data_IF_806588633615
#
_entry.id   IF_806588633615
#
_cell.length_a   1.000
_cell.length_b   1.000
_cell.length_c   1.000
_cell.angle_alpha   90.00
_cell.angle_beta   90.00
_cell.angle_gamma   90.00
#
_symmetry.space_group_name_H-M   'P 1'
#
loop_
_entity.id
_entity.type
_entity.pdbx_description
1 polymer ?
#
# COMPACT_ATOMS: atom_id res chain seq x y z
N UNK A 1 27.73 -22.27 -7.70
CA UNK A 1 27.95 -23.54 -7.73
C UNK A 1 27.24 -24.05 -6.19
N UNK A 2 27.46 -24.36 -4.81
CA UNK A 2 26.53 -24.53 -4.29
C UNK A 2 24.87 -24.12 -4.17
N UNK A 3 24.42 -22.66 -4.82
CA UNK A 3 23.15 -22.50 -5.07
C UNK A 3 22.39 -23.37 -6.32
N UNK A 4 23.41 -23.80 -7.10
CA UNK A 4 22.97 -24.61 -8.69
C UNK A 4 23.37 -26.29 -8.10
N UNK A 5 23.47 -26.32 -7.11
CA UNK A 5 23.27 -27.68 -6.60
C UNK A 5 24.68 -28.70 -7.24
N UNK A 6 25.77 -28.19 -7.59
CA UNK A 6 27.48 -28.23 -8.06
C UNK A 6 28.32 -28.73 -6.86
N UNK A 7 27.89 -28.39 -5.46
CA UNK A 7 28.77 -28.03 -4.95
C UNK A 7 27.89 -28.48 -3.47
N UNK A 8 28.30 -29.27 -2.52
CA UNK A 8 27.38 -29.27 -1.09
C UNK A 8 27.14 -27.65 -0.59
N UNK A 9 25.85 -27.50 -0.09
CA UNK A 9 25.93 -26.52 0.50
C UNK A 9 26.30 -26.58 2.15
N UNK A 10 26.76 -26.82 2.79
CA UNK A 10 28.17 -27.81 3.99
C UNK A 10 27.35 -27.05 5.65
N UNK A 11 25.94 -27.02 5.51
CA UNK A 11 25.19 -26.28 6.56
C UNK A 11 23.98 -24.88 6.22
N UNK A 12 24.63 -24.38 5.51
CA UNK A 12 24.41 -23.09 4.70
C UNK A 12 22.55 -23.35 4.09
N UNK A 13 22.22 -22.48 4.01
CA UNK A 13 21.01 -22.49 3.50
C UNK A 13 20.82 -21.59 2.35
N UNK A 14 20.00 -22.34 1.26
CA UNK A 14 19.84 -21.22 0.20
C UNK A 14 19.59 -19.86 0.18
N UNK A 15 18.84 -19.60 0.91
CA UNK A 15 18.93 -18.22 1.44
C UNK A 15 20.82 -17.42 1.51
N UNK A 16 21.52 -17.98 2.66
CA UNK A 16 22.50 -17.53 2.96
C UNK A 16 23.47 -17.44 1.63
N UNK A 17 23.56 -18.62 0.83
CA UNK A 17 24.28 -18.67 -0.03
C UNK A 17 24.51 -17.93 -1.34
N UNK A 18 22.42 -17.51 -1.66
CA UNK A 18 22.34 -16.26 -2.57
C UNK A 18 22.36 -14.70 -1.63
N UNK A 19 22.42 -14.60 -0.55
CA UNK A 19 22.54 -13.45 0.06
C UNK A 19 24.16 -13.21 -0.10
N UNK A 20 25.50 -14.09 0.60
CA UNK A 20 26.47 -13.98 0.40
C UNK A 20 27.02 -13.75 -0.78
N UNK A 21 26.67 -14.47 -1.81
CA UNK A 21 26.77 -14.08 -3.26
C UNK A 21 26.04 -12.67 -3.60
N UNK A 22 24.89 -12.13 -3.21
CA UNK A 22 24.74 -10.58 -3.47
C UNK A 22 25.36 -9.68 -2.36
N UNK A 23 25.63 -9.96 -1.34
CA UNK A 23 26.25 -9.07 -0.50
C UNK A 23 27.39 -8.78 -1.25
N UNK A 24 28.67 -9.70 -1.59
CA UNK A 24 29.63 -9.49 -1.59
C UNK A 24 30.01 -8.82 -2.90
N UNK A 25 28.47 -8.23 -4.05
CA UNK A 25 28.47 -8.74 -5.00
C UNK A 25 27.31 -7.41 -5.34
N UNK A 26 27.41 -6.34 -4.43
CA UNK A 26 26.23 -5.67 -4.74
C UNK A 26 25.58 -5.25 -6.25
N UNK A 27 24.06 -5.11 -5.82
CA UNK A 27 23.33 -5.24 -7.86
C UNK A 27 23.41 -6.54 -8.87
N UNK A 28 23.55 -7.54 -8.40
CA UNK A 28 24.22 -8.79 -9.27
C UNK A 28 22.95 -9.49 -9.72
N UNK A 29 22.19 -9.74 -9.08
CA UNK A 29 20.88 -10.70 -9.84
C UNK A 29 19.79 -9.92 -10.74
N UNK A 30 19.59 -8.53 -11.09
CA UNK A 30 18.47 -7.72 -11.99
C UNK A 30 19.15 -7.95 -13.59
N UNK A 31 20.58 -8.41 -13.69
CA UNK A 31 21.03 -8.82 -14.98
C UNK A 31 20.65 -10.27 -15.78
N UNK A 32 20.25 -11.07 -14.90
CA UNK A 32 20.11 -12.13 -14.40
C UNK A 32 19.64 -13.25 -16.46
N UNK A 33 18.82 -12.63 -16.94
CA UNK A 33 18.48 -13.62 -18.19
C UNK A 33 17.94 -13.01 -19.34
N UNK A 34 19.04 -11.54 -19.78
CA UNK A 34 18.94 -11.34 -21.60
C UNK A 34 20.80 -11.21 -21.87
N UNK A 35 21.15 -11.81 -22.93
CA UNK A 35 22.24 -11.66 -23.50
C UNK A 35 22.25 -10.27 -24.54
N UNK A 36 22.99 -10.18 -24.78
CA UNK A 36 24.23 -8.68 -25.19
C UNK A 36 23.71 -7.19 -25.42
N UNK A 37 24.84 -6.76 -25.77
CA UNK A 37 25.31 -5.19 -25.67
C UNK A 37 25.39 -4.78 -24.47
N UNK A 38 26.27 -4.87 -24.26
CA UNK A 38 27.29 -3.34 -24.03
C UNK A 38 26.50 -2.10 -23.40
N UNK A 39 27.43 -1.20 -22.60
CA UNK A 39 28.00 -0.23 -21.77
C UNK A 39 27.02 0.44 -20.99
N UNK A 40 28.06 1.02 -19.92
CA UNK A 40 28.28 2.12 -19.09
C UNK A 40 26.89 2.73 -18.39
N UNK A 41 26.36 2.26 -17.05
CA UNK A 41 27.07 3.50 -15.71
C UNK A 41 26.89 3.13 -14.51
N UNK A 42 27.49 3.95 -13.69
CA UNK A 42 27.42 4.07 -12.01
C UNK A 42 27.74 2.94 -10.98
N UNK A 43 28.19 3.24 -10.15
CA UNK A 43 28.02 2.22 -8.43
C UNK A 43 29.12 2.38 -8.64
N UNK A 44 29.89 2.11 -7.30
CA UNK A 44 31.25 2.24 -6.78
C UNK A 44 31.71 0.40 -6.60
N UNK A 45 31.38 -0.49 -7.11
CA UNK A 45 31.49 -1.64 -6.94
C UNK A 45 31.67 -2.43 -9.10
N UNK A 46 31.56 -1.41 -9.74
CA UNK A 46 31.75 -2.26 -11.29
C UNK A 46 31.93 -3.57 -11.63
N UNK A 47 33.46 -3.76 -11.28
CA UNK A 47 34.21 -4.94 -11.78
C UNK A 47 33.54 -6.38 -11.03
N UNK A 48 33.55 -6.53 -10.02
CA UNK A 48 33.01 -7.86 -9.19
C UNK A 48 31.45 -7.91 -9.90
N UNK A 49 30.45 -6.82 -10.19
CA UNK A 49 29.52 -7.19 -10.90
C UNK A 49 29.70 -7.96 -12.35
N UNK A 50 30.42 -7.40 -12.99
CA UNK A 50 30.67 -8.12 -14.54
C UNK A 50 31.42 -9.40 -14.02
N UNK A 51 32.21 -9.85 -13.23
CA UNK A 51 32.88 -11.00 -13.00
C UNK A 51 31.72 -11.97 -12.39
N UNK A 52 30.88 -11.78 -11.56
CA UNK A 52 30.04 -12.46 -10.99
C UNK A 52 28.72 -12.73 -12.27
N UNK A 53 28.27 -11.92 -12.82
CA UNK A 53 27.86 -11.82 -14.28
C UNK A 53 28.76 -12.89 -15.20
N UNK A 54 29.90 -13.19 -15.34
CA UNK A 54 30.56 -13.82 -16.26
C UNK A 54 30.68 -15.39 -15.75
N UNK A 55 30.98 -15.43 -14.37
CA UNK A 55 30.77 -16.52 -13.52
C UNK A 55 29.16 -17.51 -13.58
N UNK A 56 27.90 -16.90 -13.47
CA UNK A 56 27.23 -17.18 -13.87
C UNK A 56 26.95 -17.37 -15.46
N UNK A 57 27.20 -16.76 -16.28
CA UNK A 57 26.49 -17.28 -17.54
C UNK A 57 28.04 -18.36 -18.38
N UNK A 58 28.49 -18.39 -17.75
CA UNK A 58 30.14 -19.54 -17.65
C UNK A 58 29.29 -21.05 -17.18
N UNK A 59 28.56 -21.06 -16.13
CA UNK A 59 27.62 -21.88 -15.64
C UNK A 59 26.11 -22.31 -16.36
N UNK A 60 26.07 -21.20 -17.10
CA UNK A 60 24.71 -21.87 -17.80
C UNK A 60 24.96 -21.93 -19.24
N UNK A 61 25.96 -21.95 -19.50
CA UNK A 61 26.99 -22.05 -21.39
C UNK A 61 27.17 -23.73 -21.34
N UNK A 62 26.55 -23.92 -22.24
CA UNK A 62 26.93 -25.39 -22.52
C UNK A 62 27.05 -26.43 -21.26
N UNK A 63 26.28 -26.29 -20.57
CA UNK A 63 26.02 -26.72 -19.01
C UNK A 63 25.66 -28.13 -19.48
N UNK A 64 25.87 -29.35 -19.78
CA UNK A 64 26.06 -30.96 -19.62
C UNK A 64 25.11 -31.34 -18.22
N UNK A 65 25.26 -30.77 -16.82
CA UNK A 65 24.88 -31.38 -15.78
C UNK A 65 23.72 -31.63 -15.38
N UNK A 66 23.30 -33.17 -15.04
CA UNK A 66 21.87 -33.93 -15.19
C UNK A 66 21.55 -33.69 -13.70
N UNK A 67 22.26 -33.03 -13.08
CA UNK A 67 21.19 -32.26 -11.92
C UNK A 67 20.89 -31.36 -12.33
N UNK A 68 19.32 -31.21 -11.29
CA UNK A 68 18.12 -30.23 -12.23
C UNK A 68 18.93 -29.16 -10.79
N UNK A 69 19.82 -28.01 -12.19
CA UNK A 69 20.39 -26.47 -11.23
C UNK A 69 18.75 -26.05 -9.69
N UNK A 70 19.14 -25.52 -9.55
CA UNK A 70 18.08 -24.22 -8.66
C UNK A 70 16.83 -23.68 -9.56
N UNK A 71 17.82 -23.15 -10.50
CA UNK A 71 16.61 -22.77 -11.92
C UNK A 71 16.18 -23.95 -12.91
N UNK A 72 16.63 -24.95 -12.97
CA UNK A 72 15.70 -26.45 -13.58
C UNK A 72 15.01 -26.67 -12.12
N UNK A 73 15.14 -26.55 -10.97
CA UNK A 73 13.68 -27.10 -10.15
C UNK A 73 12.50 -26.34 -10.21
N UNK A 74 11.80 -24.82 -10.45
CA UNK A 74 11.76 -23.69 -11.01
C UNK A 74 11.24 -24.77 -12.66
N UNK A 75 11.74 -25.56 -13.40
CA UNK A 75 11.13 -25.91 -14.55
C UNK A 75 11.24 -27.62 -14.04
N UNK A 76 9.77 -27.89 -13.81
CA UNK A 76 9.55 -29.24 -13.00
C UNK A 76 9.29 -29.96 -14.41
N UNK A 77 9.02 -31.47 -14.55
CA UNK A 77 9.19 -32.38 -15.56
C UNK A 77 8.29 -31.91 -16.82
N UNK A 78 8.44 -32.39 -17.50
CA UNK A 78 7.69 -32.68 -19.28
C UNK A 78 7.83 -31.34 -20.24
N UNK A 79 8.20 -31.82 -21.37
CA UNK A 79 8.24 -31.49 -22.75
C UNK A 79 7.93 -29.86 -22.91
N UNK A 80 7.90 -28.92 -22.05
CA UNK A 80 7.51 -27.37 -21.93
C UNK A 80 9.36 -26.37 -22.08
N UNK A 81 10.00 -27.16 -21.70
CA UNK A 81 11.34 -26.66 -21.48
C UNK A 81 11.58 -25.37 -21.93
N UNK A 82 11.48 -24.94 -23.72
CA UNK A 82 12.22 -23.94 -23.99
C UNK A 82 10.99 -22.74 -23.79
N UNK A 83 9.70 -23.10 -23.66
CA UNK A 83 8.79 -22.30 -23.74
C UNK A 83 9.10 -21.78 -21.97
N UNK A 84 9.73 -22.25 -21.21
CA UNK A 84 9.81 -21.77 -20.09
C UNK A 84 10.63 -20.97 -19.60
N UNK A 85 11.54 -21.57 -20.10
CA UNK A 85 13.00 -20.52 -20.42
C UNK A 85 13.02 -19.47 -20.83
N UNK A 86 11.91 -18.90 -22.09
CA UNK A 86 11.63 -17.64 -22.88
C UNK A 86 11.05 -16.88 -22.21
N UNK A 87 10.34 -17.73 -20.99
CA UNK A 87 9.37 -16.60 -19.84
C UNK A 87 10.69 -15.93 -18.89
N UNK A 88 11.24 -16.96 -18.89
CA UNK A 88 12.19 -16.69 -17.28
C UNK A 88 13.26 -15.28 -18.28
N UNK A 89 13.47 -15.61 -19.40
CA UNK A 89 14.12 -14.19 -20.47
C UNK A 89 13.71 -13.06 -20.58
N UNK A 90 12.52 -13.36 -20.61
CA UNK A 90 11.43 -11.91 -20.70
C UNK A 90 12.02 -11.03 -19.64
N UNK A 91 11.48 -12.10 -18.57
CA UNK A 91 11.07 -11.53 -17.21
C UNK A 91 12.54 -10.89 -16.89
N UNK A 92 13.51 -11.17 -17.28
CA UNK A 92 14.62 -10.67 -17.03
C UNK A 92 15.27 -9.55 -17.61
N UNK A 93 14.71 -9.53 -19.03
CA UNK A 93 14.98 -8.28 -20.18
C UNK A 93 14.06 -6.86 -19.30
N UNK A 94 12.69 -7.11 -18.60
CA UNK A 94 12.15 -6.61 -18.32
C UNK A 94 12.58 -5.50 -16.88
N UNK A 95 13.16 -6.42 -16.15
CA UNK A 95 14.08 -6.54 -14.65
C UNK A 95 15.31 -5.59 -15.02
N UNK A 96 15.98 -5.94 -15.88
CA UNK A 96 17.09 -5.45 -16.71
C UNK A 96 16.82 -3.63 -16.80
N UNK A 97 15.87 -3.56 -17.90
CA UNK A 97 15.09 -2.10 -18.16
C UNK A 97 15.15 -1.37 -17.00
N UNK A 98 14.11 -1.92 -15.86
CA UNK A 98 13.68 -1.00 -14.46
C UNK A 98 14.76 -1.13 -13.75
N UNK A 99 16.30 -1.93 -13.67
CA UNK A 99 17.05 -1.59 -12.88
C UNK A 99 17.78 -0.28 -13.46
N UNK A 100 18.35 -0.03 -14.98
CA UNK A 100 18.88 0.69 -15.81
C UNK A 100 17.98 2.35 -15.41
N UNK A 101 16.84 2.08 -15.21
CA UNK A 101 15.68 3.37 -15.21
C UNK A 101 15.84 4.07 -13.26
N UNK A 102 15.74 2.86 -12.71
CA UNK A 102 15.34 3.18 -11.09
C UNK A 102 16.59 2.97 -10.17
N UNK A 103 18.06 2.10 -10.86
CA UNK A 103 18.70 1.46 -10.40
C UNK A 103 17.88 0.17 -9.50
N UNK A 104 19.23 -0.71 -8.95
CA UNK A 104 19.03 -1.87 -8.49
C UNK A 104 18.62 -2.03 -7.31
N UNK A 105 17.80 -3.28 -7.03
CA UNK A 105 17.54 -3.45 -5.59
C UNK A 105 18.64 -3.34 -4.66
N UNK A 106 18.73 -3.18 -3.23
CA UNK A 106 19.95 -2.78 -2.36
C UNK A 106 19.51 -4.44 -1.41
N UNK A 107 18.22 -4.57 -1.10
CA UNK A 107 17.89 -5.28 -0.09
C UNK A 107 17.98 -7.26 -0.88
N UNK A 108 19.13 -8.25 -0.50
CA UNK A 108 18.44 -9.61 -1.08
C UNK A 108 17.40 -10.13 -1.21
N UNK A 109 17.11 -10.57 -1.57
CA UNK A 109 15.49 -11.66 -1.76
C UNK A 109 15.58 -12.12 -0.60
N UNK A 110 14.36 -12.51 0.24
CA UNK A 110 14.32 -13.07 1.29
C UNK A 110 13.85 -14.42 1.05
N UNK A 111 14.11 -15.48 2.68
CA UNK A 111 13.70 -17.04 2.19
C UNK A 111 12.24 -17.20 1.31
N UNK A 112 11.48 -16.32 1.46
CA UNK A 112 9.81 -16.66 1.13
C UNK A 112 9.85 -15.76 -0.18
N UNK A 113 10.49 -14.80 -0.95
CA UNK A 113 10.80 -14.84 -2.01
C UNK A 113 11.73 -15.36 -2.81
N UNK A 114 12.62 -16.67 -2.34
CA UNK A 114 13.28 -17.59 -2.63
C UNK A 114 12.31 -18.49 -3.71
N UNK A 115 11.94 -19.10 -2.03
CA UNK A 115 11.05 -19.96 -2.05
C UNK A 115 9.63 -19.93 -3.19
N UNK A 116 9.10 -18.80 -3.71
CA UNK A 116 8.28 -18.24 -4.40
C UNK A 116 9.00 -18.45 -6.33
N UNK A 117 9.99 -17.96 -6.09
CA UNK A 117 10.76 -17.75 -7.44
C UNK A 117 10.94 -19.31 -7.72
N UNK A 118 11.71 -20.03 -6.61
CA UNK A 118 11.64 -21.69 -7.15
C UNK A 118 10.67 -22.35 -7.24
N UNK A 119 9.09 -21.88 -6.94
CA UNK A 119 7.77 -22.82 -7.36
C UNK A 119 7.64 -22.31 -8.96
N UNK A 120 8.50 -21.19 -9.35
CA UNK A 120 8.10 -20.83 -10.64
C UNK A 120 7.13 -19.38 -10.71
N UNK A 121 6.83 -18.95 -9.73
CA UNK A 121 5.75 -17.83 -8.99
C UNK A 121 6.66 -16.58 -9.73
N UNK A 122 6.13 -15.96 -10.28
CA UNK A 122 6.52 -14.39 -10.44
C UNK A 122 6.29 -13.34 -10.12
N UNK A 123 5.29 -13.26 -9.09
CA UNK A 123 4.54 -12.15 -8.92
C UNK A 123 4.05 -12.65 -7.02
N UNK A 124 3.95 -11.28 -6.54
CA UNK A 124 3.32 -11.64 -5.25
C UNK A 124 2.20 -11.01 -5.02
N UNK A 125 0.91 -10.79 -4.34
CA UNK A 125 0.02 -10.28 -4.13
C UNK A 125 0.20 -9.54 -2.69
N UNK A 126 0.08 -8.06 -3.00
CA UNK A 126 0.87 -7.07 -1.87
C UNK A 126 -0.49 -6.30 -1.46
N UNK A 127 -1.03 -6.38 -0.46
CA UNK A 127 -2.27 -5.43 0.06
C UNK A 127 -0.89 -3.86 0.57
N UNK A 128 -2.37 -2.46 -0.08
CA UNK A 128 -2.16 -1.70 0.22
C UNK A 128 -3.44 -0.99 0.65
N UNK A 129 -3.47 -0.56 1.99
CA UNK A 129 -4.30 0.21 2.64
C UNK A 129 -4.96 1.34 1.84
N UNK A 130 -6.04 1.84 1.52
CA UNK A 130 -6.83 3.13 1.64
C UNK A 130 -7.24 3.63 3.03
N UNK A 131 -7.40 4.91 3.15
CA UNK A 131 -8.09 5.38 3.81
C UNK A 131 -9.62 5.27 4.77
N UNK A 132 -9.82 4.79 5.21
CA UNK A 132 -11.46 3.86 6.15
C UNK A 132 -11.13 2.99 6.04
N UNK A 133 -9.27 1.97 5.58
CA UNK A 133 -9.91 0.85 5.70
C UNK A 133 -9.94 -0.14 4.54
N UNK A 134 -10.28 0.71 3.13
CA UNK A 134 -10.51 -0.37 2.20
C UNK A 134 -8.93 -0.98 1.50
N UNK A 135 -9.08 -1.86 1.86
CA UNK A 135 -8.14 -2.61 0.85
C UNK A 135 -8.12 -3.15 -0.10
N UNK A 136 -6.55 -2.92 -1.04
CA UNK A 136 -6.36 -3.70 -2.01
C UNK A 136 -5.62 -4.16 -2.71
N UNK A 137 -4.88 -4.78 -2.86
CA UNK A 137 -3.69 -5.94 -3.54
C UNK A 137 -4.01 -5.62 -4.77
N UNK A 138 -2.23 -5.19 -4.66
CA UNK A 138 -1.82 -5.04 -6.36
C UNK A 138 -0.48 -6.30 -6.61
N UNK A 139 -0.39 -6.36 -7.84
CA UNK A 139 -0.09 -7.53 -8.31
C UNK A 139 1.46 -7.04 -8.27
N UNK A 140 2.17 -7.61 -7.19
CA UNK A 140 3.80 -6.68 -7.49
C UNK A 140 5.17 -7.91 -7.74
N UNK A 141 5.54 -7.68 -8.71
CA UNK A 141 6.91 -8.24 -9.25
C UNK A 141 8.22 -7.99 -8.62
N UNK A 142 9.25 -9.04 -8.81
CA UNK A 142 10.63 -8.59 -8.24
C UNK A 142 11.27 -7.43 -8.27
N UNK A 143 11.05 -6.51 -9.30
CA UNK A 143 11.18 -5.19 -9.84
C UNK A 143 9.89 -3.65 -9.69
N UNK A 144 9.02 -4.30 -8.62
CA UNK A 144 8.24 -3.31 -8.68
C UNK A 144 8.40 -2.22 -7.68
N UNK A 145 9.07 -0.77 -8.39
CA UNK A 145 8.96 0.34 -7.63
C UNK A 145 7.37 1.07 -7.10
N UNK A 146 7.22 1.72 -6.16
CA UNK A 146 6.69 2.39 -5.52
C UNK A 146 5.78 3.40 -6.49
N UNK A 147 6.62 4.18 -7.61
CA UNK A 147 5.65 4.19 -8.99
C UNK A 147 4.71 3.58 -9.51
N UNK A 148 5.39 2.99 -9.57
CA UNK A 148 4.26 1.70 -10.70
C UNK A 148 3.01 1.58 -9.64
N UNK A 149 3.13 1.34 -9.03
CA UNK A 149 2.52 0.95 -7.61
C UNK A 149 1.18 1.92 -7.72
N UNK A 150 1.80 3.51 -7.39
CA UNK A 150 0.91 4.33 -7.15
C UNK A 150 0.12 4.53 -8.89
N UNK A 151 1.09 4.49 -10.22
CA UNK A 151 0.29 4.57 -11.33
C UNK A 151 -0.97 3.63 -11.45
N UNK A 152 -0.95 2.51 -11.05
CA UNK A 152 -1.72 1.19 -10.85
C UNK A 152 -3.03 1.45 -9.84
N UNK A 153 -2.79 1.81 -8.65
CA UNK A 153 -3.79 2.16 -7.96
C UNK A 153 -4.50 3.50 -8.04
N UNK A 154 -3.75 4.79 -8.98
CA UNK A 154 -4.49 5.81 -9.41
C UNK A 154 -5.07 5.20 -10.93
N UNK A 155 -4.78 4.27 -11.93
CA UNK A 155 -5.49 4.11 -12.55
C UNK A 155 -6.96 3.53 -12.29
N UNK A 156 -7.43 2.63 -10.88
CA UNK A 156 -8.11 2.13 -10.72
C UNK A 156 -8.94 2.89 -10.16
N UNK A 157 -8.85 3.98 -9.36
CA UNK A 157 -9.90 5.13 -9.02
C UNK A 157 -9.98 6.31 -10.29
N UNK A 158 -9.60 5.91 -11.56
CA UNK A 158 -10.14 6.55 -12.39
C UNK A 158 -9.19 8.37 -12.86
N UNK A 159 -8.20 8.31 -12.40
CA UNK A 159 -7.15 9.16 -12.04
C UNK A 159 -5.49 8.76 -13.50
N UNK A 160 -5.64 9.29 -14.34
CA UNK A 160 -5.09 8.55 -15.63
C UNK A 160 -4.06 10.11 -16.25
N UNK A 161 -3.83 11.48 -14.89
CA UNK A 161 -3.37 12.19 -15.91
C UNK A 161 -1.90 12.40 -14.40
N UNK A 162 -1.18 12.39 -15.02
CA UNK A 162 0.51 12.58 -14.47
C UNK A 162 0.40 13.39 -13.35
N UNK A 163 0.10 14.53 -13.39
CA UNK A 163 0.19 15.75 -12.47
C UNK A 163 -0.85 15.68 -11.72
N UNK A 164 -2.10 14.60 -11.59
CA UNK A 164 -2.87 13.93 -10.36
C UNK A 164 -2.44 12.94 -9.83
N UNK A 165 -1.79 12.14 -10.25
CA UNK A 165 -0.63 10.99 -9.91
C UNK A 165 0.43 11.17 -8.91
N UNK A 166 0.77 12.74 -9.25
CA UNK A 166 2.27 13.23 -8.13
C UNK A 166 1.71 13.64 -7.10
N UNK A 167 0.39 13.61 -7.34
CA UNK A 167 -0.19 14.33 -5.59
C UNK A 167 -0.34 13.00 -4.49
N UNK A 168 -0.02 11.89 -5.19
CA UNK A 168 -0.95 10.38 -4.45
C UNK A 168 1.15 9.98 -3.91
N UNK A 169 1.40 9.23 -2.72
CA UNK A 169 2.14 8.53 -2.04
C UNK A 169 1.62 7.32 -0.88
N UNK A 170 3.00 6.41 -1.39
CA UNK A 170 2.51 4.92 -0.24
C UNK A 170 3.31 5.72 0.79
N UNK A 171 3.09 5.03 2.01
CA UNK A 171 3.39 5.35 3.74
C UNK A 171 4.02 3.47 3.88
N UNK A 172 5.23 3.47 4.42
CA UNK A 172 5.19 2.73 5.39
C UNK A 172 5.17 2.52 7.17
N UNK A 173 3.76 1.95 7.58
CA UNK A 173 3.27 1.91 9.03
C UNK A 173 3.80 1.21 9.20
N UNK A 174 4.59 1.00 10.69
CA UNK A 174 4.95 -0.04 11.56
C UNK A 174 4.67 0.76 12.86
N UNK A 175 4.73 -0.54 14.38
CA UNK A 175 4.56 -0.05 15.24
C UNK A 175 3.35 0.33 15.60
N UNK A 176 2.43 -0.41 15.22
CA UNK A 176 0.80 -0.21 15.56
C UNK A 176 0.18 1.12 14.95
N UNK A 177 1.05 2.35 14.12
CA UNK A 177 0.75 3.44 13.61
C UNK A 177 1.82 4.23 14.36
N UNK A 178 2.44 4.17 14.92
CA UNK A 178 3.53 5.33 15.65
C UNK A 178 4.67 5.84 15.01
N UNK A 179 4.68 4.83 13.70
CA UNK A 179 6.14 5.40 12.74
C UNK A 179 5.54 5.52 11.50
N UNK A 180 5.57 6.36 10.41
CA UNK A 180 4.52 6.58 9.66
C UNK A 180 5.86 6.93 8.27
N UNK A 181 6.47 6.31 7.36
CA UNK A 181 7.10 6.80 6.54
C UNK A 181 6.86 7.09 5.03
N UNK A 182 6.97 7.91 4.35
CA UNK A 182 6.60 8.30 3.14
C UNK A 182 7.91 7.17 2.41
N UNK A 183 7.44 6.81 0.94
CA UNK A 183 8.34 5.74 0.33
C UNK A 183 8.19 6.75 -0.98
N UNK A 184 9.68 6.85 -1.01
CA UNK A 184 10.39 7.59 -2.64
C UNK A 184 9.99 6.78 -3.32
N UNK A 185 9.36 7.46 -4.68
CA UNK A 185 8.44 6.82 -6.03
C UNK A 185 10.02 5.63 -6.30
N UNK A 186 11.13 6.08 -6.07
CA UNK A 186 12.22 5.25 -7.18
C UNK A 186 12.43 3.59 -5.66
N UNK A 187 11.69 3.79 -4.53
CA UNK A 187 12.21 2.34 -3.95
C UNK A 187 11.10 0.98 -4.10
N UNK A 188 11.90 0.02 -4.23
CA UNK A 188 11.21 -1.15 -4.45
C UNK A 188 10.67 -1.27 -3.44
N UNK A 189 9.28 -2.30 -3.53
CA UNK A 189 8.11 -2.55 -2.46
C UNK A 189 8.59 -3.50 -1.68
N UNK A 190 9.68 -4.52 -2.18
CA UNK A 190 9.88 -6.03 -1.94
C UNK A 190 11.03 -5.80 -1.36
N UNK A 191 11.62 -4.65 -1.37
CA UNK A 191 13.24 -4.02 -0.49
C UNK A 191 12.58 -3.38 0.92
N UNK A 192 11.37 -2.23 0.92
CA UNK A 192 11.08 -1.80 1.73
C UNK A 192 10.04 -2.86 2.81
N UNK A 193 9.82 -4.26 1.93
CA UNK A 193 8.85 -4.99 3.21
C UNK A 193 9.69 -6.14 3.47
N UNK A 194 10.78 -6.31 3.17
CA UNK A 194 11.96 -7.16 3.51
C UNK A 194 12.36 -6.32 4.39
N UNK A 195 12.51 -5.19 4.56
CA UNK A 195 13.34 -4.33 5.59
C UNK A 195 11.95 -4.48 6.70
N UNK A 196 11.46 -4.03 6.85
CA UNK A 196 9.87 -3.63 7.80
C UNK A 196 9.40 -5.03 8.48
N UNK A 197 9.53 -6.23 7.77
CA UNK A 197 9.06 -7.53 8.22
C UNK A 197 9.93 -7.53 9.56
N UNK A 198 11.35 -7.27 8.93
CA UNK A 198 12.28 -7.55 9.95
C UNK A 198 11.96 -6.73 11.52
N UNK A 199 11.83 -5.16 11.60
CA UNK A 199 11.32 -4.72 12.63
C UNK A 199 10.42 -4.81 13.21
N UNK A 200 8.95 -5.46 12.62
CA UNK A 200 7.75 -5.62 12.57
C UNK A 200 6.47 -6.59 11.96
N UNK A 201 6.33 -7.70 12.15
CA UNK A 201 5.54 -8.13 11.32
C UNK A 201 4.20 -7.57 10.98
N UNK A 202 3.60 -6.57 12.41
CA UNK A 202 2.69 -5.86 11.68
C UNK A 202 2.86 -4.71 10.70
N UNK A 203 3.89 -4.65 10.32
CA UNK A 203 3.69 -3.20 8.82
C UNK A 203 2.47 -3.22 8.36
N UNK A 204 2.21 -2.00 7.88
CA UNK A 204 1.35 -1.76 6.43
C UNK A 204 1.60 -0.71 5.79
N UNK A 205 1.42 -1.14 4.18
CA UNK A 205 1.67 -0.03 3.45
C UNK A 205 -0.31 0.59 3.27
N UNK A 206 0.10 2.00 3.30
CA UNK A 206 -0.87 3.02 3.04
C UNK A 206 -0.75 3.89 1.53
N UNK A 207 -1.83 4.07 1.12
CA UNK A 207 -1.67 5.29 0.27
C UNK A 207 -2.42 6.13 0.24
N UNK A 208 -2.23 7.20 0.32
CA UNK A 208 -2.67 8.56 0.46
C UNK A 208 -2.73 9.75 -0.27
N UNK A 209 -3.44 10.62 -0.78
CA UNK A 209 -3.19 11.71 -1.42
C UNK A 209 -2.19 12.90 -0.36
N UNK A 210 -1.40 13.39 -0.79
CA UNK A 210 -0.21 14.17 -0.08
C UNK A 210 -0.31 15.38 -0.56
N UNK A 211 -0.58 16.25 -1.48
CA UNK A 211 -1.18 17.17 -2.43
C UNK A 211 -2.40 17.17 -2.84
N UNK A 212 -3.01 18.45 -3.06
CA UNK A 212 -4.55 18.49 -2.96
C UNK A 212 -4.84 19.82 -4.14
N UNK A 213 -3.74 20.26 -4.69
CA UNK A 213 -3.85 21.06 -6.10
C UNK A 213 -4.94 20.92 -7.20
N UNK A 214 -5.07 19.53 -8.14
CA UNK A 214 -5.73 19.23 -9.09
C UNK A 214 -7.31 18.66 -7.86
N UNK A 215 -8.34 19.09 -9.65
CA UNK A 215 -9.87 19.43 -8.82
C UNK A 215 -10.16 17.97 -8.34
N UNK A 216 -11.00 17.64 -7.35
CA UNK A 216 -11.53 16.90 -6.68
C UNK A 216 -12.50 15.71 -8.39
N UNK A 217 -12.83 14.57 -8.69
CA UNK A 217 -13.63 14.04 -9.69
C UNK A 217 -14.23 13.07 -8.57
N UNK A 218 -16.04 12.80 -9.06
CA UNK A 218 -16.56 12.37 -8.84
C UNK A 218 -17.20 11.29 -9.11
N UNK A 219 -16.55 11.04 -10.24
CA UNK A 219 -17.13 9.83 -11.40
C UNK A 219 -16.88 8.11 -10.98
N UNK A 220 -16.12 8.24 -9.86
CA UNK A 220 -15.69 7.22 -9.49
C UNK A 220 -15.26 6.64 -8.03
N UNK A 221 -16.41 5.81 -7.84
CA UNK A 221 -16.93 5.18 -6.20
C UNK A 221 -15.53 5.04 -5.41
N UNK A 222 -14.21 4.34 -5.50
CA UNK A 222 -13.19 4.12 -4.96
C UNK A 222 -12.48 5.65 -4.29
N UNK A 223 -12.20 6.10 -5.64
CA UNK A 223 -11.62 7.66 -5.33
C UNK A 223 -12.68 8.82 -4.56
N UNK A 224 -13.97 8.67 -4.72
CA UNK A 224 -14.41 9.57 -3.48
C UNK A 224 -14.54 8.95 -2.45
N UNK A 225 -14.85 7.58 -2.22
CA UNK A 225 -14.19 6.85 -0.61
C UNK A 225 -13.11 6.95 0.09
N UNK A 226 -12.49 7.09 -1.08
CA UNK A 226 -10.44 7.34 -0.43
C UNK A 226 -10.73 8.68 0.23
N UNK A 227 -10.96 9.73 -0.75
CA UNK A 227 -11.30 11.26 -0.21
C UNK A 227 -11.60 11.24 0.73
N UNK A 228 -12.96 11.04 0.50
CA UNK A 228 -14.31 11.44 1.75
C UNK A 228 -13.04 10.84 3.11
N UNK A 229 -13.11 9.16 2.73
CA UNK A 229 -12.41 8.73 4.35
C UNK A 229 -10.89 8.99 4.60
N UNK A 230 -10.34 10.03 3.83
CA UNK A 230 -8.85 10.57 4.19
C UNK A 230 -8.93 12.07 5.25
N UNK A 231 -9.96 12.77 4.73
CA UNK A 231 -10.70 14.05 5.04
C UNK A 231 -11.75 14.11 6.47
N UNK A 232 -12.58 13.28 6.23
CA UNK A 232 -13.21 13.06 7.38
C UNK A 232 -12.71 13.56 8.64
N UNK A 233 -11.84 12.40 9.26
CA UNK A 233 -11.27 12.53 10.60
C UNK A 233 -11.31 14.29 11.07
N UNK A 234 -10.36 15.21 9.65
CA UNK A 234 -9.73 16.32 9.83
C UNK A 234 -10.91 17.34 10.17
N UNK A 235 -12.02 16.80 9.43
CA UNK A 235 -13.28 17.95 9.39
C UNK A 235 -13.95 17.48 10.95
N UNK A 236 -14.30 16.07 11.49
CA UNK A 236 -14.58 15.88 12.48
C UNK A 236 -14.11 16.46 13.38
N UNK A 237 -13.11 16.74 13.58
CA UNK A 237 -11.63 17.42 14.34
C UNK A 237 -11.57 18.93 14.57
N UNK A 238 -12.50 19.30 13.54
CA UNK A 238 -12.69 20.74 13.65
C UNK A 238 -11.62 21.78 12.33
N UNK A 239 -10.38 20.91 12.00
CA UNK A 239 -9.61 21.54 11.47
C UNK A 239 -9.50 22.36 10.08
N UNK A 240 -10.64 21.85 9.53
CA UNK A 240 -11.60 22.81 7.98
C UNK A 240 -12.28 23.53 8.64
N UNK A 241 -12.87 23.48 9.83
CA UNK A 241 -13.33 24.95 10.06
C UNK A 241 -12.59 26.39 10.77
N UNK A 242 -13.11 27.44 9.91
CA UNK A 242 -12.36 28.60 10.19
C UNK A 242 -13.40 29.76 11.09
N UNK A 243 -13.27 29.53 12.13
CA UNK A 243 -14.28 30.59 12.77
C UNK A 243 -13.78 32.12 13.13
N UNK A 244 -14.03 32.98 11.81
CA UNK A 244 -14.05 34.40 12.49
C UNK A 244 -14.81 34.85 13.38
N UNK A 245 -13.69 35.14 14.36
CA UNK A 245 -13.97 35.99 15.70
C UNK A 245 -15.04 34.79 16.44
N UNK A 246 -15.03 33.85 16.10
CA UNK A 246 -15.44 32.75 17.41
C UNK A 246 -16.73 32.48 17.60
N UNK A 247 -17.75 33.41 16.38
CA UNK A 247 -19.02 33.36 15.99
C UNK A 247 -19.21 31.97 14.92
N UNK A 248 -20.29 32.19 15.09
CA UNK A 248 -20.77 30.84 14.17
C UNK A 248 -22.53 31.79 13.45
N UNK A 249 -22.36 32.07 12.13
CA UNK A 249 -23.53 32.52 11.66
C UNK A 249 -24.60 31.49 11.88
N UNK A 250 -26.01 31.79 11.18
CA UNK A 250 -27.06 30.85 11.02
C UNK A 250 -26.70 29.80 9.87
N UNK A 251 -25.91 30.71 8.91
CA UNK A 251 -25.93 29.89 7.33
C UNK A 251 -24.33 28.93 7.56
N UNK A 252 -23.82 29.15 8.77
CA UNK A 252 -23.02 28.08 9.05
C UNK A 252 -23.57 27.60 9.74
N UNK A 253 -24.38 27.28 10.45
CA UNK A 253 -25.34 26.29 11.42
C UNK A 253 -25.87 25.24 10.14
N UNK A 254 -26.54 26.10 8.64
CA UNK A 254 -27.31 25.15 8.30
C UNK A 254 -25.78 24.52 7.56
N UNK A 255 -25.05 24.88 7.08
CA UNK A 255 -23.96 24.06 6.15
C UNK A 255 -23.40 22.79 7.26
N UNK A 256 -23.12 23.17 8.32
CA UNK A 256 -22.67 22.09 9.35
C UNK A 256 -23.55 21.16 9.28
N UNK A 257 -24.90 21.04 9.73
CA UNK A 257 -26.14 20.57 10.14
C UNK A 257 -26.27 19.56 8.41
N UNK A 258 -26.34 20.65 7.54
CA UNK A 258 -26.48 19.79 6.13
C UNK A 258 -25.07 18.40 5.70
N UNK A 259 -24.08 18.75 6.38
CA UNK A 259 -22.59 17.96 6.27
C UNK A 259 -22.91 17.22 7.57
N UNK A 260 -23.85 17.32 8.54
CA UNK A 260 -23.91 15.58 9.57
C UNK A 260 -25.02 14.67 8.56
N UNK A 261 -25.76 15.32 7.83
CA UNK A 261 -26.55 14.75 7.08
C UNK A 261 -25.71 13.74 6.08
N UNK A 262 -25.27 14.61 5.24
CA UNK A 262 -24.37 13.86 4.11
C UNK A 262 -23.53 12.63 5.06
N UNK A 263 -22.74 12.82 6.43
CA UNK A 263 -22.19 11.93 6.25
C UNK A 263 -23.08 10.76 7.06
N UNK A 264 -24.06 10.62 7.79
CA UNK A 264 -25.15 9.91 8.18
C UNK A 264 -25.63 9.07 6.55
N UNK A 265 -25.91 10.05 6.07
CA UNK A 265 -26.29 9.32 4.55
C UNK A 265 -24.87 8.18 3.78
N UNK A 266 -23.79 9.03 4.21
CA UNK A 266 -22.74 8.64 3.77
C UNK A 266 -22.18 6.81 4.66
N UNK A 267 -22.92 6.86 5.94
CA UNK A 267 -23.27 5.25 6.59
C UNK A 267 -24.33 4.55 5.71
N UNK A 268 -24.44 4.86 4.72
CA UNK A 268 -25.88 4.39 4.35
C UNK A 268 -27.49 4.57 5.52
N UNK A 269 -27.32 5.48 6.02
CA UNK A 269 -28.30 5.43 7.32
C UNK A 269 -29.39 6.21 6.45
N UNK A 270 -30.39 6.03 6.28
CA UNK A 270 -31.71 6.86 6.03
C UNK A 270 -32.25 7.36 7.52
N UNK A 271 -32.37 7.18 8.50
CA UNK A 271 -33.10 7.79 9.63
C UNK A 271 -32.65 8.74 10.24
N UNK A 272 -33.91 9.49 10.76
CA UNK A 272 -32.98 10.63 11.55
C UNK A 272 -31.79 10.57 12.18
N UNK A 273 -30.82 11.44 12.51
CA UNK A 273 -29.63 10.79 13.43
C UNK A 273 -29.87 11.10 14.76
N UNK A 274 -29.44 10.72 15.32
CA UNK A 274 -29.58 10.89 16.74
C UNK A 274 -28.57 12.16 17.46
N UNK A 275 -28.71 12.76 18.70
CA UNK A 275 -27.90 13.62 19.15
C UNK A 275 -26.31 12.74 19.27
N UNK A 276 -26.14 11.37 19.71
CA UNK A 276 -24.84 10.54 19.82
C UNK A 276 -24.54 10.59 18.35
N UNK A 277 -24.86 10.63 17.45
CA UNK A 277 -24.55 10.70 16.06
C UNK A 277 -24.08 11.89 15.57
N UNK A 278 -25.21 12.93 15.77
CA UNK A 278 -24.86 14.43 15.32
C UNK A 278 -23.08 14.73 16.29
N UNK A 279 -23.12 14.25 17.63
CA UNK A 279 -21.85 14.86 18.18
C UNK A 279 -20.58 13.97 17.71
N UNK A 280 -20.63 12.93 16.93
CA UNK A 280 -19.60 12.46 16.34
C UNK A 280 -19.16 12.92 15.05
N UNK A 281 -20.30 13.38 14.31
CA UNK A 281 -20.32 13.93 12.82
C UNK A 281 -19.90 15.82 12.54
N UNK A 282 -20.08 16.06 14.30
CA UNK A 282 -20.11 17.80 14.15
C UNK A 282 -18.59 18.10 15.26
N UNK A 283 -17.66 18.66 14.98
CA UNK A 283 -16.57 19.17 16.01
C UNK A 283 -16.95 19.09 17.25
N UNK A 284 -16.75 19.11 18.57
CA UNK A 284 -17.06 19.48 19.48
C UNK A 284 -16.76 20.94 19.76
N UNK A 285 -15.98 21.53 20.10
CA UNK A 285 -16.64 22.97 19.89
C UNK A 285 -17.62 24.11 19.14
N UNK A 286 -18.22 23.19 18.22
CA UNK A 286 -18.86 23.60 17.10
C UNK A 286 -20.87 23.60 17.74
N UNK A 287 -20.34 21.80 17.78
CA UNK A 287 -21.74 21.30 18.56
C UNK A 287 -22.28 21.99 19.70
N UNK A 288 -21.05 21.83 20.58
CA UNK A 288 -21.61 23.22 22.22
C UNK A 288 -22.23 24.59 21.66
N UNK A 289 -21.94 25.34 20.17
CA UNK A 289 -22.62 26.14 20.01
C UNK A 289 -24.00 26.46 19.85
N UNK A 290 -24.95 25.83 20.04
CA UNK A 290 -26.53 25.55 19.95
C UNK A 290 -26.66 24.45 20.89
N UNK A 291 -28.17 24.34 21.78
CA UNK A 291 -29.00 23.11 21.92
C UNK A 291 -28.48 22.24 21.11
N UNK A 292 -28.57 20.71 21.53
CA UNK A 292 -28.30 19.64 21.21
C UNK A 292 -30.07 19.43 19.91
N UNK A 293 -31.01 19.69 20.49
CA UNK A 293 -32.18 20.03 19.82
C UNK A 293 -32.20 20.62 18.55
N UNK A 294 -31.51 21.77 18.73
CA UNK A 294 -31.51 22.96 17.50
C UNK A 294 -31.01 21.94 16.38
N UNK A 295 -29.67 21.54 16.21
CA UNK A 295 -28.87 20.49 15.57
C UNK A 295 -29.88 19.23 14.92
N UNK A 296 -30.66 18.72 16.10
CA UNK A 296 -31.19 17.35 15.17
C UNK A 296 -32.55 17.70 14.37
N UNK A 297 -33.16 19.23 14.62
CA UNK A 297 -34.37 19.95 14.01
C UNK A 297 -33.38 20.48 12.68
N UNK A 298 -32.81 20.89 12.47
CA UNK A 298 -31.84 20.81 11.40
C UNK A 298 -31.39 20.00 10.33
N UNK A 299 -30.52 18.87 11.08
CA UNK A 299 -30.24 17.46 10.50
C UNK A 299 -31.56 16.82 9.94
N UNK A 300 -32.50 16.81 10.89
CA UNK A 300 -34.21 16.49 10.49
C UNK A 300 -34.99 16.95 8.92
N UNK A 301 -34.33 18.54 8.81
CA UNK A 301 -34.51 19.26 7.47
C UNK A 301 -33.69 18.84 6.26
N UNK A 302 -32.50 18.35 6.68
CA UNK A 302 -31.51 18.18 5.67
C UNK A 302 -31.64 16.89 5.30
N UNK A 303 -32.04 15.94 6.16
CA UNK A 303 -32.00 14.31 5.89
C UNK A 303 -33.13 14.09 4.70
N UNK A 304 -34.38 14.70 4.62
CA UNK A 304 -35.29 14.53 3.38
C UNK A 304 -34.87 15.24 2.49
N UNK A 305 -34.00 15.94 2.44
CA UNK A 305 -33.20 16.50 1.24
C UNK A 305 -32.07 15.66 0.38
N UNK A 306 -31.51 14.71 1.71
CA UNK A 306 -30.36 14.20 0.68
C UNK A 306 -31.13 12.16 1.02
N UNK A 307 -32.25 11.87 1.87
CA UNK A 307 -32.62 10.75 1.51
C UNK A 307 -32.89 10.02 0.25
N UNK A 308 -32.95 10.65 -1.21
CA UNK A 308 -32.57 10.24 -2.16
C UNK A 308 -31.03 10.01 -2.51
N UNK A 309 -30.32 10.50 -2.09
CA UNK A 309 -29.06 10.09 -2.50
C UNK A 309 -28.59 8.95 -1.89
N UNK A 310 -27.73 7.77 -2.71
CA UNK A 310 -26.61 7.10 -2.17
C UNK A 310 -25.62 7.09 -1.74
N UNK A 311 -25.04 6.59 -1.02
CA UNK A 311 -23.44 6.74 -0.26
C UNK A 311 -22.57 7.62 -1.32
N UNK A 312 -22.56 6.96 -2.46
CA UNK A 312 -21.30 7.53 -3.15
C UNK A 312 -21.65 8.93 -3.45
N UNK A 313 -22.54 9.60 -3.81
CA UNK A 313 -23.43 10.64 -4.15
C UNK A 313 -23.57 11.80 -2.68
N UNK A 314 -23.50 11.16 -1.55
CA UNK A 314 -23.35 11.67 0.07
C UNK A 314 -21.90 12.40 0.03
N UNK A 315 -21.42 11.08 0.12
CA UNK A 315 -19.82 11.17 -0.26
C UNK A 315 -19.44 12.63 -1.21
N UNK A 316 -19.58 12.55 -2.29
CA UNK A 316 -19.31 13.70 -3.52
C UNK A 316 -19.67 14.36 -2.80
N UNK A 317 -21.24 15.06 -2.59
CA UNK A 317 -21.57 15.96 -2.27
C UNK A 317 -21.07 16.26 -0.74
N UNK A 318 -20.37 16.10 0.35
CA UNK A 318 -19.94 16.18 1.53
C UNK A 318 -19.04 16.76 0.76
N UNK A 319 -17.69 16.57 -0.44
CA UNK A 319 -16.46 16.60 -0.66
C UNK A 319 -16.79 17.64 -1.70
N UNK A 320 -17.57 18.02 -2.31
CA UNK A 320 -17.68 19.53 -3.29
C UNK A 320 -18.16 20.55 -2.04
N UNK A 321 -18.50 20.38 -1.08
CA UNK A 321 -19.12 21.62 -0.31
C UNK A 321 -17.82 21.73 0.63
N UNK A 322 -16.69 20.86 1.00
CA UNK A 322 -15.48 21.54 2.04
C UNK A 322 -14.47 21.62 1.30
N UNK A 323 -14.32 21.55 -0.31
CA UNK A 323 -13.51 21.20 -1.17
C UNK A 323 -12.05 22.66 -1.03
N UNK A 324 -13.06 23.71 -1.00
CA UNK A 324 -12.62 25.19 -0.62
C UNK A 324 -11.69 24.98 0.84
N UNK A 325 -12.04 24.42 1.39
CA UNK A 325 -11.69 24.36 2.81
C UNK A 325 -10.77 23.49 3.14
N UNK A 326 -10.67 22.11 2.39
CA UNK A 326 -9.44 21.61 1.99
C UNK A 326 -8.21 22.09 1.54
N UNK A 327 -8.35 22.70 0.39
CA UNK A 327 -7.21 23.66 0.01
C UNK A 327 -6.53 24.50 0.53
N UNK A 328 -7.47 25.32 1.46
CA UNK A 328 -7.06 26.39 2.72
C UNK A 328 -6.33 25.44 3.92
N UNK A 329 -6.60 24.55 4.27
CA UNK A 329 -6.28 23.65 5.59
C UNK A 329 -4.56 23.20 4.92
N UNK A 330 -4.67 22.15 3.82
CA UNK A 330 -3.32 22.02 3.08
C UNK A 330 -2.19 23.03 2.15
N UNK A 331 -2.63 24.44 2.14
CA UNK A 331 -1.45 25.23 2.26
C UNK A 331 -0.91 25.40 3.27
N UNK A 332 -1.63 25.98 4.30
CA UNK A 332 -0.83 26.31 5.46
C UNK A 332 -0.56 25.43 6.68
N UNK A 333 -0.65 24.04 5.80
CA UNK A 333 0.26 23.13 6.31
C UNK A 333 1.61 22.82 6.01
N UNK A 334 1.68 22.95 4.62
CA UNK A 334 2.81 22.83 3.81
C UNK A 334 3.43 24.00 4.08
N UNK A 335 2.81 25.38 4.64
CA UNK A 335 3.95 26.53 4.47
C UNK A 335 4.55 26.42 5.87
N UNK A 336 4.03 26.28 7.12
CA UNK A 336 4.84 25.64 8.50
C UNK A 336 5.87 24.68 7.95
N UNK A 337 6.13 23.97 7.16
CA UNK A 337 6.78 22.66 6.85
C UNK A 337 7.76 22.84 6.43
N UNK A 338 8.16 23.78 5.89
CA UNK A 338 9.41 24.28 5.23
C UNK A 338 9.59 25.90 5.48
N UNK A 339 9.50 26.49 5.89
CA UNK A 339 9.95 27.86 6.39
C UNK A 339 11.20 27.88 7.41
N UNK A 340 11.29 26.46 8.21
CA UNK A 340 12.42 26.52 9.17
C UNK A 340 13.97 26.31 8.28
N UNK A 341 13.89 27.31 7.40
CA UNK A 341 15.61 27.12 7.03
C UNK A 341 16.43 27.11 7.77
N UNK A 342 16.56 26.77 9.09
CA UNK A 342 18.13 26.82 9.72
C UNK A 342 18.41 25.44 9.87
N UNK A 343 19.22 24.92 9.43
CA UNK A 343 19.99 23.71 10.43
C UNK A 343 20.50 24.10 11.00
N UNK A 344 20.72 23.00 12.49
CA UNK A 344 21.34 23.61 13.35
C UNK A 344 22.51 23.15 13.64
N UNK A 345 23.80 23.64 13.47
CA UNK A 345 25.23 23.37 14.03
C UNK A 345 25.11 22.70 15.40
N UNK A 346 26.33 21.67 15.37
CA UNK A 346 26.62 21.05 16.15
C UNK A 346 25.86 20.92 17.77
N UNK A 347 25.26 19.30 18.18
CA UNK A 347 25.25 18.91 19.52
C UNK A 347 25.54 20.09 20.75
N UNK A 348 23.73 19.97 21.42
CA UNK A 348 22.95 20.22 22.67
C UNK A 348 21.61 19.51 22.06
N UNK A 349 21.47 18.90 23.28
CA UNK A 349 20.18 18.18 23.85
C UNK A 349 19.21 19.08 23.22
N UNK A 350 18.24 19.02 22.45
CA UNK A 350 17.07 19.82 22.01
C UNK A 350 15.40 19.02 22.63
N UNK A 351 15.19 19.35 23.65
CA UNK A 351 13.73 19.16 24.23
C UNK A 351 12.93 19.20 22.69
N UNK A 352 11.51 18.57 22.71
CA UNK A 352 10.96 18.84 21.86
C UNK A 352 10.08 19.65 21.58
N UNK A 353 9.78 20.88 20.87
CA UNK A 353 8.95 21.62 20.70
C UNK A 353 7.62 21.02 20.59
N UNK A 354 6.06 21.46 21.34
CA UNK A 354 5.27 20.83 20.77
C UNK A 354 4.32 20.71 19.40
N UNK A 355 4.72 21.34 18.29
CA UNK A 355 4.34 21.52 16.96
C UNK A 355 5.20 20.59 15.64
N UNK A 356 5.97 19.85 16.35
CA UNK A 356 6.47 18.57 15.29
C UNK A 356 5.60 17.23 15.02
N UNK A 357 4.37 17.42 15.92
CA UNK A 357 3.38 16.04 15.64
C UNK A 357 2.27 16.03 14.87
N UNK A 358 2.25 17.30 13.57
CA UNK A 358 1.28 17.36 12.75
C UNK A 358 1.06 16.23 11.33
N UNK A 359 2.52 15.38 11.76
CA UNK A 359 2.30 14.08 10.82
C UNK A 359 2.00 12.82 11.99
N UNK A 360 2.39 12.55 12.81
CA UNK A 360 2.48 11.75 13.89
C UNK A 360 1.67 11.58 14.47
N UNK A 361 0.29 12.05 14.44
CA UNK A 361 -0.80 12.00 15.55
C UNK A 361 -1.92 11.91 14.57
N UNK A 362 -2.79 11.11 13.65
CA UNK A 362 -3.96 10.45 12.78
C UNK A 362 -4.50 9.55 13.43
N UNK A 363 -5.64 9.57 13.98
CA UNK A 363 -6.42 8.35 14.61
C UNK A 363 -6.80 6.96 13.72
N UNK A 364 -6.17 6.04 13.80
CA UNK A 364 -6.76 4.77 13.06
C UNK A 364 -8.13 4.99 14.36
N UNK A 365 -9.25 4.95 13.49
CA UNK A 365 -11.02 4.11 13.85
C UNK A 365 -10.93 3.16 13.56
N UNK A 366 -10.59 2.17 15.30
CA UNK A 366 -11.32 1.14 15.51
C UNK A 366 -12.14 0.94 14.86
N UNK A 367 -12.23 -0.48 13.92
CA UNK A 367 -13.90 -1.22 14.06
C UNK A 367 -14.26 -1.52 15.29
N UNK A 368 -15.22 -0.96 15.38
CA UNK A 368 -16.04 -1.39 16.81
C UNK A 368 -16.60 -3.18 15.90
N UNK A 369 -15.92 -3.65 16.40
CA UNK A 369 -16.32 -5.40 16.31
C UNK A 369 -17.39 -5.76 17.54
N UNK A 370 -18.78 -5.44 17.40
CA UNK A 370 -19.74 -5.54 17.70
C UNK A 370 -19.84 -7.50 18.13
N UNK A 371 -20.03 -8.24 19.20
CA UNK A 371 -19.49 -9.49 19.36
C UNK A 371 -20.38 -10.16 18.46
N UNK A 372 -20.12 -11.91 18.52
CA UNK A 372 -20.05 -12.51 17.96
C UNK A 372 -19.36 -13.58 18.92
N UNK A 373 -20.93 -14.32 19.61
CA UNK A 373 -20.31 -15.42 20.48
C UNK A 373 -18.85 -16.27 20.49
N UNK A 374 -18.13 -16.82 20.91
CA UNK A 374 -16.96 -18.01 21.36
C UNK A 374 -17.89 -19.52 20.68
N UNK A 375 -17.46 -19.76 19.37
CA UNK A 375 -17.07 -21.28 18.80
C UNK A 375 -15.87 -22.01 18.82
N UNK A 376 -15.06 -22.49 19.81
CA UNK A 376 -13.95 -23.37 19.73
C UNK A 376 -14.17 -24.25 18.97
N UNK A 377 -13.66 -24.29 17.80
CA UNK A 377 -13.31 -25.11 16.77
C UNK A 377 -11.28 -25.44 16.81
N UNK A 378 -11.48 -26.68 17.08
CA UNK A 378 -10.56 -27.80 17.59
C UNK A 378 -9.43 -27.89 16.23
N UNK A 379 -8.27 -27.71 15.88
CA UNK A 379 -7.01 -28.08 15.34
C UNK A 379 -7.39 -29.66 14.61
N UNK A 380 -6.99 -29.72 13.59
CA UNK A 380 -7.11 -30.91 13.15
C UNK A 380 -6.25 -30.94 11.39
N UNK A 381 -5.34 -31.51 11.82
CA UNK A 381 -4.32 -32.39 10.80
C UNK A 381 -4.43 -33.37 10.23
N UNK A 382 -4.25 -33.62 9.31
CA UNK A 382 -4.19 -35.05 8.07
C UNK A 382 -5.14 -34.74 7.63
N UNK A 383 -4.66 -35.29 6.05
CA UNK A 383 -3.99 -36.46 5.40
C UNK A 383 -3.98 -36.53 4.04
N UNK A 384 -3.12 -38.04 3.49
CA UNK A 384 -3.02 -38.18 2.19
C UNK A 384 -4.28 -38.87 1.89
N UNK A 385 -4.78 -38.69 0.59
CA UNK A 385 -5.84 -39.67 -0.09
C UNK A 385 -5.70 -40.05 -1.28
N UNK A 386 -4.94 -41.28 -1.48
CA UNK A 386 -4.66 -42.27 -2.13
C UNK A 386 -5.59 -42.65 -3.00
N UNK A 387 -5.26 -43.03 -4.62
CA UNK A 387 -6.17 -43.25 -6.07
C UNK A 387 -6.63 -44.29 -5.30
N UNK A 388 -7.79 -44.29 -6.04
CA UNK A 388 -9.02 -45.57 -6.40
C UNK A 388 -9.78 -45.15 -7.84
N UNK A 389 -9.80 -46.70 -8.38
CA UNK A 389 -10.45 -46.34 -9.36
C UNK A 389 -12.39 -46.24 -9.44
N UNK A 390 -12.57 -45.69 -10.52
CA UNK A 390 -13.92 -45.69 -11.18
C UNK A 390 -14.75 -46.96 -11.21
N UNK A 391 -15.72 -47.97 -10.75
CA UNK A 391 -16.76 -48.49 -10.58
C UNK A 391 -18.14 -48.45 -11.02
N UNK A 392 -18.66 -48.79 -12.00
CA UNK A 392 -20.48 -48.56 -12.54
C UNK A 392 -21.24 -48.84 -11.70
N UNK A 393 -22.79 -48.14 -11.23
CA UNK A 393 -23.69 -47.87 -11.23
C UNK A 393 -24.71 -49.16 -10.28
N UNK A 394 -25.63 -48.59 -9.82
CA UNK A 394 -27.33 -49.64 -9.85
C UNK A 394 -27.70 -48.85 -8.89
N UNK A 395 -28.80 -47.92 -9.05
CA UNK A 395 -30.43 -48.16 -8.71
C UNK A 395 -30.66 -49.45 -7.91
N UNK A 396 -31.24 -49.07 -6.19
CA UNK A 396 -32.70 -49.03 -6.07
C UNK A 396 -33.00 -48.85 -4.72
N UNK A 397 -34.06 -48.15 -4.84
CA UNK A 397 -35.06 -48.30 -3.07
C UNK A 397 -34.32 -48.51 -1.83
N UNK A 398 -34.80 -47.88 -1.10
CA UNK A 398 -35.81 -47.23 0.18
C UNK A 398 -35.51 -46.42 1.04
#
# INVERSE_FOLDING_TARGET
MRFMGDSPLRGLTEQEVVSTFLKVNIQIIFRLVCSAVFSLTAGEFSLMRDEAYCQLLKQLTANTSSKPLAARRSACKCVTLPIKLAGIAKACEQNLKKTFQFGGRIVPPNSMELKAMMAGRSSKRQLFLFPGGIERHVKIKTCSVALEVIEELCYEMGLHKLEAMEEYAIFLVTNRGQNVRPLNKREYILDVATEAELVDTGYSFWFRRVVWTQPLKFDNELCVAMHYNQILPDYCKGLLNVLPHGKVSDQQFHQISKLAALQHRAKDNIFIPSIHELSEYIATPLFKKQPPQQWVTMATQHMQQVQALNPHQARAQFLGKITVDIKKRCRNTWSCNFNDGSGPPGGYTVHPHPETHCWDQLPLCRPHFGGYEHTTCHSATAGAGITQTTHLKNLDHL
#
